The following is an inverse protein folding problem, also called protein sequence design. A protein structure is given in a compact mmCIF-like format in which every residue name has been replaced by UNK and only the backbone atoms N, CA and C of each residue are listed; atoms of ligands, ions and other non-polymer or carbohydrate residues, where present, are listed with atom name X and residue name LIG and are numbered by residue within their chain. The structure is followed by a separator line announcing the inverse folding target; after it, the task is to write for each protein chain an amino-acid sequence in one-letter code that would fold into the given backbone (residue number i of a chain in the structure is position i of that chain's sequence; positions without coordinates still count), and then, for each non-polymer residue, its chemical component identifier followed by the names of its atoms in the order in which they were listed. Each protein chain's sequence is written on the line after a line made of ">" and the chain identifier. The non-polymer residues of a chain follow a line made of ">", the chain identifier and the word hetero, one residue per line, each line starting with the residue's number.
data_IF_642538004312
#
_entry.id   IF_642538004312
#
_cell.length_a   1.000
_cell.length_b   1.000
_cell.length_c   1.000
_cell.angle_alpha   90.00
_cell.angle_beta   90.00
_cell.angle_gamma   90.00
#
_symmetry.space_group_name_H-M   'P 1'
#
loop_
_entity.id
_entity.type
_entity.pdbx_description
1 polymer ?
#
# COMPACT_ATOMS: atom_id res chain seq x y z
N UNK A 1 8.81 -23.93 3.85
CA UNK A 1 8.02 -22.98 4.39
C UNK A 1 8.79 -21.75 3.09
N UNK A 2 7.35 -21.11 2.90
CA UNK A 2 7.38 -20.30 2.09
C UNK A 2 8.02 -18.85 2.91
N UNK A 3 9.36 -18.21 2.76
CA UNK A 3 9.66 -16.99 3.05
C UNK A 3 8.50 -16.08 3.08
N UNK A 4 7.67 -15.17 4.54
CA UNK A 4 6.30 -14.32 4.12
C UNK A 4 7.14 -12.59 2.76
N UNK A 5 6.55 -12.74 2.04
CA UNK A 5 6.46 -11.26 1.30
C UNK A 5 4.96 -10.45 1.32
N UNK A 6 5.61 -9.51 1.41
CA UNK A 6 4.32 -7.99 2.11
C UNK A 6 4.58 -7.60 0.82
N UNK A 7 3.97 -7.32 -0.20
CA UNK A 7 3.49 -5.87 -1.06
C UNK A 7 2.91 -4.79 -0.48
N UNK A 8 3.32 -3.31 -0.62
CA UNK A 8 2.81 -2.68 -0.06
C UNK A 8 2.71 -1.91 -1.45
N UNK A 9 1.05 -0.96 -1.73
CA UNK A 9 0.76 -0.56 -2.64
C UNK A 9 0.08 0.60 -2.65
N UNK A 10 1.22 1.98 -3.43
CA UNK A 10 0.46 3.39 -2.74
C UNK A 10 1.16 4.34 -4.37
N UNK A 11 0.65 4.72 -5.34
CA UNK A 11 1.13 5.45 -6.32
C UNK A 11 1.23 6.87 -6.47
N UNK A 12 0.40 7.59 -5.57
CA UNK A 12 0.34 8.91 -5.11
C UNK A 12 -0.05 9.24 -3.54
N UNK A 13 -0.02 10.26 -3.41
CA UNK A 13 0.44 11.68 -4.36
C UNK A 13 2.05 11.72 -2.97
N UNK A 14 2.80 12.21 -3.48
CA UNK A 14 4.26 12.70 -2.93
C UNK A 14 4.20 12.41 -1.51
N UNK A 15 3.68 13.13 -1.07
CA UNK A 15 3.71 13.34 0.80
C UNK A 15 3.40 12.45 1.40
N UNK A 16 2.13 11.56 0.51
CA UNK A 16 1.23 10.25 1.37
C UNK A 16 2.94 9.36 1.39
N UNK A 17 3.03 9.09 0.05
CA UNK A 17 4.40 7.69 0.06
C UNK A 17 5.09 7.98 0.70
N UNK A 18 5.38 9.45 0.82
CA UNK A 18 6.74 9.89 1.86
C UNK A 18 6.12 9.40 3.24
N UNK A 19 5.33 9.68 3.84
CA UNK A 19 4.44 9.19 5.25
C UNK A 19 4.92 7.82 5.38
N UNK A 20 4.52 6.66 4.62
CA UNK A 20 4.94 5.15 4.94
C UNK A 20 6.50 5.07 4.90
N UNK A 21 7.52 5.52 4.78
CA UNK A 21 8.76 5.43 4.53
C UNK A 21 9.08 5.12 6.53
N UNK A 22 8.78 5.79 7.07
CA UNK A 22 8.35 5.53 8.89
C UNK A 22 7.89 3.95 8.87
N UNK A 23 7.04 3.41 8.63
CA UNK A 23 5.79 2.90 8.61
C UNK A 23 6.46 1.01 8.12
N UNK A 24 7.22 2.00 6.91
CA UNK A 24 7.84 0.37 6.34
C UNK A 24 9.06 0.24 6.97
N UNK A 25 9.74 1.01 7.28
CA UNK A 25 11.20 0.86 8.00
C UNK A 25 11.16 0.09 9.69
N UNK A 26 9.95 0.45 10.29
CA UNK A 26 9.87 0.30 11.45
C UNK A 26 9.19 -1.68 10.73
N UNK A 27 8.37 -1.64 10.02
CA UNK A 27 7.90 -3.11 9.55
C UNK A 27 9.07 -3.78 9.62
N UNK A 28 10.20 -3.41 8.62
CA UNK A 28 11.45 -4.16 8.24
C UNK A 28 12.02 -4.27 9.50
N UNK A 29 12.26 -3.00 10.21
CA UNK A 29 13.01 -3.74 11.33
C UNK A 29 12.40 -4.65 12.65
N UNK A 30 10.92 -4.57 12.65
CA UNK A 30 10.32 -5.64 13.42
C UNK A 30 10.27 -7.09 13.26
N UNK A 31 10.22 -7.06 11.62
CA UNK A 31 10.34 -8.46 10.72
C UNK A 31 11.32 -8.54 9.76
N UNK A 32 12.34 -8.83 10.54
CA UNK A 32 13.48 -8.84 9.76
C UNK A 32 13.63 -9.76 9.00
N UNK A 33 13.03 -11.30 8.90
CA UNK A 33 12.67 -12.35 8.10
C UNK A 33 11.56 -12.56 7.31
N UNK A 34 10.90 -11.10 7.37
CA UNK A 34 9.60 -10.80 6.10
C UNK A 34 10.33 -9.80 5.13
N UNK A 35 10.34 -10.51 3.88
CA UNK A 35 10.51 -9.38 2.61
C UNK A 35 9.37 -8.50 2.19
N UNK A 36 9.56 -7.40 2.20
CA UNK A 36 8.95 -6.01 1.74
C UNK A 36 9.23 -5.69 0.63
N UNK A 37 7.98 -5.75 -0.37
CA UNK A 37 8.28 -4.67 -1.62
C UNK A 37 7.48 -3.53 -1.75
N UNK A 38 7.92 -2.52 -1.77
CA UNK A 38 7.12 -0.96 -1.93
C UNK A 38 6.91 -0.63 -3.53
N UNK A 39 5.66 -0.78 -3.82
CA UNK A 39 5.29 -0.49 -5.08
C UNK A 39 4.95 0.06 -5.58
N UNK A 40 5.16 1.46 -6.02
CA UNK A 40 4.82 2.96 -5.98
C UNK A 40 5.30 2.85 -7.45
N UNK A 41 4.94 4.57 -8.07
CA UNK A 41 5.46 5.83 -9.24
C UNK A 41 6.90 5.88 -9.00
N UNK A 42 8.16 5.79 -9.67
CA UNK A 42 8.98 6.03 -10.20
C UNK A 42 9.98 7.67 -9.32
N UNK A 43 9.06 8.17 -8.94
CA UNK A 43 9.99 9.27 -8.14
C UNK A 43 9.57 8.81 -6.92
N UNK A 44 9.13 7.90 -5.87
CA UNK A 44 9.43 7.41 -4.98
C UNK A 44 10.48 6.28 -4.86
N UNK A 45 11.61 6.34 -5.36
CA UNK A 45 12.73 5.26 -5.51
C UNK A 45 13.82 5.86 -4.31
N UNK A 46 13.83 7.07 -4.36
CA UNK A 46 14.46 7.61 -3.32
C UNK A 46 14.44 7.89 -1.84
N UNK A 47 12.81 7.26 -1.98
CA UNK A 47 12.14 7.22 -0.24
C UNK A 47 12.45 6.10 -0.04
N UNK A 48 13.01 4.93 -0.53
CA UNK A 48 12.54 3.45 -0.15
C UNK A 48 13.91 2.72 -0.59
N UNK A 49 14.58 3.05 -1.20
CA UNK A 49 16.00 2.92 -1.84
C UNK A 49 17.32 2.29 -0.85
N UNK A 50 17.70 1.31 -0.29
CA UNK A 50 18.29 1.01 0.91
C UNK A 50 17.98 1.31 1.90
N UNK A 51 16.57 1.45 2.12
CA UNK A 51 16.51 1.85 3.65
C UNK A 51 16.22 1.07 4.96
N UNK A 52 15.85 -0.54 4.21
CA UNK A 52 16.18 -1.64 5.30
C UNK A 52 17.01 -2.98 4.13
N UNK A 53 17.53 -3.70 4.70
CA UNK A 53 17.60 -5.17 3.47
C UNK A 53 16.80 -5.66 3.33
N UNK A 54 16.02 -5.94 3.69
CA UNK A 54 14.41 -6.54 3.27
C UNK A 54 13.48 -5.80 2.85
N UNK A 55 14.00 -4.44 2.32
CA UNK A 55 12.76 -3.63 1.30
C UNK A 55 13.28 -3.65 0.07
N UNK A 56 12.62 -4.11 -0.99
CA UNK A 56 13.11 -3.66 -2.27
C UNK A 56 11.43 -2.62 -3.07
N UNK A 57 11.73 -1.89 -3.63
CA UNK A 57 11.29 -1.03 -4.58
C UNK A 57 11.22 -1.24 -5.91
N UNK A 58 10.00 -1.28 -6.73
CA UNK A 58 9.42 -1.56 -7.62
C UNK A 58 9.01 -0.45 -8.45
N UNK A 59 9.14 0.04 -8.87
CA UNK A 59 8.74 1.62 -9.57
C UNK A 59 7.60 0.35 -10.79
N UNK A 60 6.78 1.81 -10.87
CA UNK A 60 5.61 1.29 -11.93
C UNK A 60 5.04 2.83 -12.62
N UNK A 61 5.13 2.55 -14.16
CA UNK A 61 4.36 3.89 -14.82
C UNK A 61 3.66 3.87 -15.41
N UNK A 62 1.92 4.17 -14.54
CA UNK A 62 0.76 3.78 -15.11
C UNK A 62 0.25 4.39 -16.07
N UNK A 63 1.07 5.35 -16.70
CA UNK A 63 0.82 6.00 -17.55
C UNK A 63 1.44 5.42 -19.00
N UNK A 64 2.85 4.93 -18.84
CA UNK A 64 3.38 4.12 -20.15
C UNK A 64 2.82 2.40 -19.98
N UNK A 65 3.83 2.01 -19.45
CA UNK A 65 3.39 0.58 -19.13
C UNK A 65 2.49 -0.11 -18.94
N UNK A 66 1.38 0.26 -17.91
CA UNK A 66 0.20 -0.63 -16.83
C UNK A 66 -0.87 0.67 -17.78
N UNK A 67 -1.32 0.74 -19.25
CA UNK A 67 -2.17 1.69 -18.89
C UNK A 67 -3.27 0.96 -19.23
N UNK A 68 -4.69 1.60 -18.79
CA UNK A 68 -5.58 0.61 -18.66
C UNK A 68 -5.99 -0.50 -18.27
N UNK A 69 -6.75 -1.20 -18.30
CA UNK A 69 -7.11 -2.82 -17.54
C UNK A 69 -6.59 -3.65 -18.29
N UNK A 70 -5.96 -3.84 -19.63
CA UNK A 70 -4.64 -4.60 -20.03
C UNK A 70 -3.82 -4.29 -19.16
N UNK A 71 -3.13 -3.01 -19.20
CA UNK A 71 -2.11 -2.66 -18.34
C UNK A 71 -2.16 -2.87 -16.60
N UNK A 72 -3.41 -2.99 -15.93
CA UNK A 72 -3.20 -3.61 -14.57
C UNK A 72 -3.14 -4.90 -15.02
N UNK A 73 -3.68 -5.56 -15.53
CA UNK A 73 -3.78 -7.32 -15.91
C UNK A 73 -2.38 -7.39 -16.11
N UNK A 74 -1.29 -7.20 -16.62
CA UNK A 74 -0.13 -6.64 -17.19
C UNK A 74 0.81 -6.91 -15.76
N UNK A 75 0.55 -6.04 -14.70
CA UNK A 75 0.55 -5.20 -13.71
C UNK A 75 0.41 -6.27 -12.62
N UNK A 76 -0.36 -6.95 -12.27
CA UNK A 76 -0.88 -8.44 -11.49
C UNK A 76 -0.03 -8.99 -11.83
N UNK A 77 0.18 -9.87 -13.12
CA UNK A 77 0.96 -10.39 -12.99
C UNK A 77 2.54 -10.44 -13.16
N UNK A 78 2.82 -9.46 -13.06
CA UNK A 78 4.18 -9.05 -12.40
C UNK A 78 4.44 -9.05 -11.03
N UNK A 79 3.47 -8.61 -10.19
CA UNK A 79 3.32 -8.51 -9.39
C UNK A 79 3.47 -10.45 -7.92
N UNK A 80 2.36 -10.84 -9.37
CA UNK A 80 1.89 -12.14 -8.50
C UNK A 80 3.05 -13.02 -9.00
N UNK A 81 4.31 -12.42 -9.59
CA UNK A 81 5.78 -13.37 -9.74
C UNK A 81 6.38 -12.99 -8.85
N UNK A 82 6.28 -11.55 -7.84
CA UNK A 82 7.39 -11.90 -6.71
C UNK A 82 6.42 -12.73 -5.65
N UNK A 83 5.84 -13.73 -5.68
CA UNK A 83 5.13 -14.80 -4.96
C UNK A 83 4.99 -14.35 -3.38
N UNK A 84 4.25 -13.41 -3.62
CA UNK A 84 3.94 -12.25 -2.22
C UNK A 84 2.90 -13.24 -1.67
N UNK A 85 2.73 -13.58 -0.50
CA UNK A 85 2.30 -13.81 0.83
C UNK A 85 1.15 -12.82 1.23
N UNK A 86 1.27 -11.86 1.16
CA UNK A 86 0.02 -10.26 1.81
C UNK A 86 0.47 -9.68 0.71
N UNK A 87 -1.13 -8.53 0.73
CA UNK A 87 -1.15 -7.06 0.02
C UNK A 87 -1.05 -6.47 0.75
N UNK A 88 -0.97 -5.49 1.13
CA UNK A 88 -1.59 -4.13 1.66
C UNK A 88 -1.43 -3.40 0.88
N UNK A 89 -3.19 -2.54 0.21
CA UNK A 89 -3.30 -1.60 0.07
C UNK A 89 -3.08 -0.24 0.62
N UNK A 90 -2.38 0.63 0.67
CA UNK A 90 -2.31 1.81 1.28
C UNK A 90 -2.57 3.16 0.53
N UNK A 91 -3.36 2.85 -0.92
CA UNK A 91 -3.65 3.71 -1.68
C UNK A 91 -5.21 4.05 -1.72
N UNK A 92 -5.94 2.64 -2.13
CA UNK A 92 -7.40 3.03 -2.09
C UNK A 92 -8.42 3.00 -3.05
N UNK A 93 -8.01 3.04 -4.53
CA UNK A 93 -8.46 3.65 -5.46
C UNK A 93 -8.81 2.86 -6.29
N UNK A 94 -9.27 3.16 -7.15
CA UNK A 94 -9.96 2.43 -8.47
C UNK A 94 -8.80 1.13 -9.08
N UNK A 95 -7.64 1.28 -9.30
CA UNK A 95 -7.19 0.90 -9.66
C UNK A 95 -6.56 -0.55 -8.51
N UNK A 96 -6.52 0.27 -7.19
CA UNK A 96 -5.80 -0.78 -6.02
C UNK A 96 -6.31 -1.54 -5.98
N UNK A 97 -7.91 -1.32 -6.32
CA UNK A 97 -9.36 -1.82 -6.21
C UNK A 97 -9.16 -3.28 -6.79
N UNK A 98 -9.20 -3.09 -7.91
CA UNK A 98 -8.71 -4.09 -9.24
C UNK A 98 -7.80 -4.82 -8.63
N UNK A 99 -6.75 -4.57 -8.57
CA UNK A 99 -5.46 -5.62 -7.95
C UNK A 99 -6.21 -6.14 -6.72
N UNK A 100 -5.98 -5.55 -5.69
CA UNK A 100 -7.13 -6.38 -4.76
C UNK A 100 -8.07 -7.47 -4.80
N UNK A 101 -8.63 -7.51 -6.26
CA UNK A 101 -9.89 -8.34 -6.43
C UNK A 101 -8.97 -9.40 -6.84
N UNK A 102 -8.27 -9.48 -7.61
CA UNK A 102 -7.57 -9.97 -8.51
C UNK A 102 -6.38 -11.16 -7.52
N UNK A 103 -6.01 -10.44 -6.42
CA UNK A 103 -5.20 -10.93 -5.27
C UNK A 103 -6.11 -12.15 -4.11
N UNK A 104 -7.74 -11.21 -4.23
CA UNK A 104 -8.55 -11.86 -3.10
C UNK A 104 -9.00 -13.33 -4.10
N UNK A 105 -9.26 -13.52 -5.34
CA UNK A 105 -9.51 -13.85 -6.34
C UNK A 105 -8.41 -15.49 -6.04
N UNK A 106 -7.58 -14.99 -6.11
CA UNK A 106 -6.22 -15.95 -5.86
C UNK A 106 -5.82 -16.56 -4.45
N UNK A 107 -6.79 -16.38 -3.51
CA UNK A 107 -6.74 -16.56 -2.37
C UNK A 107 -5.47 -15.92 -1.52
N UNK A 108 -4.95 -15.06 -1.61
CA UNK A 108 -4.00 -13.76 -1.10
C UNK A 108 -4.31 -12.97 0.03
N UNK A 109 -3.82 -12.75 1.32
CA UNK A 109 -4.54 -11.91 2.60
C UNK A 109 -4.18 -10.61 1.90
N UNK A 110 -5.17 -10.06 1.91
CA UNK A 110 -5.12 -8.27 1.88
C UNK A 110 -5.99 -7.81 2.79
N UNK A 111 -5.37 -6.48 2.32
CA UNK A 111 -6.02 -5.63 3.54
C UNK A 111 -5.87 -4.00 2.59
N UNK A 112 -6.52 -2.98 3.13
CA UNK A 112 -6.71 -1.42 2.34
C UNK A 112 -6.58 -0.47 3.70
N UNK A 113 -6.22 0.49 3.09
CA UNK A 113 -6.71 1.46 3.95
C UNK A 113 -7.71 2.10 4.17
N UNK A 114 -8.04 2.63 5.19
CA UNK A 114 -9.36 3.18 5.96
C UNK A 114 -9.34 4.73 5.40
N UNK A 115 -10.00 5.39 4.58
CA UNK A 115 -9.47 6.63 4.03
C UNK A 115 -10.47 7.24 5.65
N UNK A 116 -11.22 6.85 6.25
CA UNK A 116 -12.50 7.78 7.01
C UNK A 116 -12.87 8.70 6.44
N UNK A 117 -13.66 8.56 5.13
CA UNK A 117 -14.26 9.90 4.65
C UNK A 117 -15.62 10.21 5.39
N UNK A 118 -16.06 9.13 5.84
CA UNK A 118 -17.70 9.72 6.89
C UNK A 118 -16.51 10.71 7.38
N UNK A 119 -15.88 10.33 8.80
CA UNK A 119 -15.56 11.20 9.71
C UNK A 119 -15.02 12.43 8.91
N UNK A 120 -14.03 12.35 8.36
CA UNK A 120 -13.42 13.50 7.60
C UNK A 120 -14.81 14.56 6.61
N UNK A 121 -15.89 13.69 6.35
CA UNK A 121 -16.72 14.92 6.04
C UNK A 121 -18.16 15.37 6.71
N UNK A 122 -17.85 14.71 8.05
CA UNK A 122 -18.91 15.23 9.26
C UNK A 122 -18.15 16.06 9.84
N UNK A 123 -16.76 16.59 10.00
CA UNK A 123 -16.18 17.30 9.90
C UNK A 123 -15.55 18.54 9.42
N UNK A 124 -15.94 18.36 8.12
CA UNK A 124 -16.16 19.70 7.06
C UNK A 124 -17.27 20.30 6.83
N UNK A 125 -18.46 19.28 7.74
CA UNK A 125 -19.93 19.89 7.71
C UNK A 125 -20.16 21.78 7.28
N UNK A 126 -20.81 22.04 6.81
CA UNK A 126 -21.44 23.70 6.91
C UNK A 126 -22.05 23.92 8.23
N UNK A 127 -23.06 22.81 9.09
CA UNK A 127 -23.87 23.34 9.94
C UNK A 127 -23.60 21.53 10.21
N UNK A 128 -24.13 21.23 11.56
CA UNK A 128 -23.71 20.50 12.55
C UNK A 128 -22.64 19.71 12.42
N UNK A 129 -21.42 20.67 12.65
CA UNK A 129 -19.85 19.86 12.32
C UNK A 129 -19.69 19.04 13.53
N UNK A 130 -19.45 18.06 13.47
CA UNK A 130 -18.54 17.05 14.34
C UNK A 130 -17.12 16.90 14.34
N UNK A 131 -16.30 17.71 15.64
CA UNK A 131 -15.19 18.09 15.90
C UNK A 131 -14.82 16.67 16.39
N UNK A 132 -14.24 15.81 15.77
CA UNK A 132 -13.88 14.24 16.30
C UNK A 132 -12.09 14.46 15.50
N UNK A 133 -11.00 14.11 16.52
CA UNK A 133 -10.07 13.97 15.78
C UNK A 133 -9.95 12.48 15.02
N UNK A 134 -8.77 12.81 13.89
CA UNK A 134 -9.24 11.80 13.03
C UNK A 134 -7.94 10.83 13.25
N UNK A 135 -7.82 9.78 12.45
CA UNK A 135 -6.56 9.27 12.86
C UNK A 135 -5.13 9.66 11.57
N UNK A 136 -4.21 9.79 12.39
CA UNK A 136 -3.16 10.06 11.06
C UNK A 136 -2.83 9.28 10.15
N UNK A 137 -2.24 9.49 9.09
CA UNK A 137 -1.99 8.41 8.10
C UNK A 137 -0.95 7.35 8.06
N UNK A 138 -0.09 7.73 9.07
CA UNK A 138 0.85 6.60 10.38
C UNK A 138 -0.06 5.83 10.69
N UNK A 139 -1.27 6.21 11.43
CA UNK A 139 -2.08 5.04 12.17
C UNK A 139 -2.29 4.36 11.22
N UNK A 140 -3.64 4.91 9.93
CA UNK A 140 -3.97 4.12 8.93
C UNK A 140 -3.19 3.52 8.40
N UNK A 141 -1.84 3.62 8.39
CA UNK A 141 -0.78 2.56 7.43
C UNK A 141 -0.72 1.61 8.28
N UNK A 142 -0.68 1.38 9.60
CA UNK A 142 -0.04 0.61 10.68
C UNK A 142 -1.38 -0.17 11.00
N UNK A 143 -2.79 0.06 10.72
CA UNK A 143 -4.04 -0.42 10.77
C UNK A 143 -4.16 -1.43 10.00
N UNK A 144 -3.44 -0.86 8.81
CA UNK A 144 -3.71 -1.67 7.68
C UNK A 144 -2.92 -3.04 7.65
N UNK A 145 -1.20 -3.33 8.22
CA UNK A 145 -0.84 -4.03 8.85
C UNK A 145 -1.15 -4.71 9.08
N UNK A 146 -1.69 -4.32 10.55
CA UNK A 146 -2.14 -5.41 11.66
C UNK A 146 -3.43 -5.80 11.37
N UNK A 147 -3.81 -5.67 10.29
CA UNK A 147 -4.80 -6.48 9.56
C UNK A 147 -4.55 -8.08 9.10
N UNK A 148 -3.09 -7.49 8.89
CA UNK A 148 -2.54 -8.86 8.16
C UNK A 148 -1.65 -9.39 9.07
N UNK A 149 -1.80 -9.04 10.08
CA UNK A 149 -0.92 -9.61 11.15
C UNK A 149 0.47 -9.18 11.56
N UNK A 150 0.83 -7.92 11.42
CA UNK A 150 2.40 -7.74 11.47
C UNK A 150 1.86 -5.97 12.56
#
# INVERSE_FOLDING_TARGET
>A
MKTPHILIIRFSAMGDVAMMVPIVFSLAKQYPDVRISVVSRPFARSFFQRIAPNVSFMAVDLKKDYKGIRGLSALYRRLLAKRPTAVADFHNVLRTCYLRFRFLLGGYSVAHINKHKRGKKLLCRRENKVFRQQPTSFQNYADVLAKLGY
#
